data_IF_043169473631
#
_entry.id   IF_043169473631
#
_cell.length_a   1.000
_cell.length_b   1.000
_cell.length_c   1.000
_cell.angle_alpha   90.00
_cell.angle_beta   90.00
_cell.angle_gamma   90.00
#
_symmetry.space_group_name_H-M   'P 1'
#
loop_
_entity.id
_entity.type
_entity.pdbx_description
1 polymer ?
#
# COMPACT_ATOMS: atom_id res chain seq x y z
N UNK A 1 -5.76 -11.84 11.39
CA UNK A 1 -4.99 -10.34 10.74
C UNK A 1 -6.78 -9.45 11.11
N UNK A 2 -5.39 -8.28 11.00
CA UNK A 2 -6.21 -7.34 11.68
C UNK A 2 -5.52 -6.16 10.30
N UNK A 3 -7.19 -5.23 9.49
CA UNK A 3 -6.74 -4.75 8.65
C UNK A 3 -7.77 -3.32 8.81
N UNK A 4 -6.66 -2.16 8.69
CA UNK A 4 -7.27 -0.69 9.37
C UNK A 4 -7.89 -0.38 7.56
N UNK A 5 -8.57 0.25 7.51
CA UNK A 5 -9.09 1.21 5.96
C UNK A 5 -10.01 2.30 6.30
N UNK A 6 -8.63 3.45 6.12
CA UNK A 6 -9.35 4.78 6.05
C UNK A 6 -10.17 4.94 4.69
N UNK A 7 -11.37 5.51 5.00
CA UNK A 7 -12.29 5.92 4.95
C UNK A 7 -12.89 7.63 4.59
N UNK A 8 -12.98 8.18 3.26
CA UNK A 8 -13.67 9.29 3.35
C UNK A 8 -15.16 9.68 2.96
N UNK A 9 -15.77 8.79 2.62
CA UNK A 9 -16.91 8.26 2.55
C UNK A 9 -16.73 8.63 0.52
N UNK A 10 -15.40 8.37 -0.05
CA UNK A 10 -15.05 8.98 -1.61
C UNK A 10 -15.69 7.18 -2.14
N UNK A 11 -15.89 7.38 -3.55
CA UNK A 11 -15.69 6.27 -3.88
C UNK A 11 -14.66 5.32 -3.90
N UNK A 12 -13.24 6.19 -3.79
CA UNK A 12 -12.18 5.09 -3.68
C UNK A 12 -11.98 5.06 -3.08
N UNK A 13 -12.44 5.46 -1.48
CA UNK A 13 -12.45 5.19 -0.44
C UNK A 13 -13.48 3.65 0.02
N UNK A 14 -14.05 3.76 -0.71
CA UNK A 14 -15.20 2.66 -0.89
C UNK A 14 -14.31 1.21 -1.43
N UNK A 15 -13.77 1.57 -2.72
CA UNK A 15 -13.49 0.54 -3.21
C UNK A 15 -12.48 0.03 -2.73
N UNK A 16 -11.30 0.59 -1.87
CA UNK A 16 -10.97 0.17 -0.95
C UNK A 16 -11.42 -0.53 0.11
N UNK A 17 -12.28 -0.40 0.62
CA UNK A 17 -12.90 -0.98 1.39
C UNK A 17 -13.63 -2.82 1.22
N UNK A 18 -13.67 -2.70 -0.17
CA UNK A 18 -14.17 -3.38 -1.10
C UNK A 18 -12.72 -4.70 -1.50
N UNK A 19 -11.55 -4.24 -1.19
CA UNK A 19 -10.46 -5.04 -1.57
C UNK A 19 -10.31 -5.43 -0.19
N UNK A 20 -10.33 -4.25 1.16
CA UNK A 20 -10.00 -4.96 2.18
C UNK A 20 -10.90 -6.49 2.63
N UNK A 21 -12.07 -6.46 2.23
CA UNK A 21 -13.56 -7.02 2.29
C UNK A 21 -12.60 -8.56 1.91
N UNK A 22 -12.15 -8.47 0.17
CA UNK A 22 -11.84 -9.36 -0.16
C UNK A 22 -10.05 -9.58 0.88
N UNK A 23 -9.76 -9.35 0.93
CA UNK A 23 -8.27 -9.69 1.42
C UNK A 23 -8.40 -10.45 2.85
N UNK A 24 -9.75 -9.81 3.82
CA UNK A 24 -9.83 -10.49 4.99
C UNK A 24 -10.59 -11.80 5.12
N UNK A 25 -11.38 -11.82 3.74
CA UNK A 25 -12.03 -13.16 3.32
C UNK A 25 -10.85 -14.35 3.41
N UNK A 26 -9.80 -13.88 2.73
CA UNK A 26 -8.60 -14.95 2.27
C UNK A 26 -7.57 -15.33 3.45
N UNK A 27 -7.87 -14.34 4.45
CA UNK A 27 -6.88 -14.76 5.59
C UNK A 27 -7.92 -14.58 7.12
N UNK A 28 -9.56 -14.63 6.45
CA UNK A 28 -10.18 -14.99 8.42
C UNK A 28 -9.81 -13.65 8.86
N UNK A 29 -9.12 -12.55 8.40
CA UNK A 29 -9.21 -11.60 8.75
C UNK A 29 -10.10 -10.33 9.19
N UNK A 30 -10.14 -9.58 9.96
CA UNK A 30 -10.98 -8.24 10.46
C UNK A 30 -10.68 -6.82 10.14
N UNK A 31 -11.99 -6.34 8.97
CA UNK A 31 -11.76 -4.82 9.02
C UNK A 31 -12.14 -3.84 9.72
N UNK A 32 -11.17 -3.03 10.12
CA UNK A 32 -11.84 -1.94 11.20
C UNK A 32 -11.60 -0.82 9.95
N UNK A 33 -12.48 -0.39 9.80
CA UNK A 33 -13.19 1.19 9.14
C UNK A 33 -12.31 2.25 10.27
N UNK A 34 -11.96 3.46 9.32
CA UNK A 34 -11.17 4.36 10.13
C UNK A 34 -11.58 5.76 9.57
N UNK A 35 -12.11 6.98 9.91
CA UNK A 35 -12.57 8.02 10.02
C UNK A 35 -11.93 8.91 10.69
N UNK A 36 -11.30 10.04 10.52
CA UNK A 36 -10.76 11.50 10.92
C UNK A 36 -11.36 12.52 10.44
N UNK A 37 -11.46 13.29 11.56
CA UNK A 37 -12.37 14.68 11.02
C UNK A 37 -11.03 15.82 11.74
N UNK A 38 -11.41 16.70 10.95
CA UNK A 38 -10.97 17.81 12.03
C UNK A 38 -12.00 18.43 12.33
N UNK A 39 -11.23 19.10 13.82
CA UNK A 39 -12.20 20.15 14.74
C UNK A 39 -12.72 21.05 14.17
N UNK A 40 -13.53 21.29 14.57
CA UNK A 40 -15.30 22.49 13.74
C UNK A 40 -14.21 23.93 14.38
N UNK A 41 -13.30 24.06 15.37
CA UNK A 41 -12.74 25.05 15.52
C UNK A 41 -11.48 25.65 14.50
N UNK A 42 -11.14 24.77 13.72
CA UNK A 42 -10.26 24.94 12.66
C UNK A 42 -11.35 25.43 11.28
N UNK A 43 -12.46 25.91 11.09
CA UNK A 43 -13.26 26.09 10.50
C UNK A 43 -13.36 27.54 11.00
N UNK A 44 -12.63 28.35 11.20
CA UNK A 44 -12.93 30.07 10.60
C UNK A 44 -14.25 30.24 12.47
N UNK A 45 -12.78 30.47 13.66
CA UNK A 45 -13.26 31.54 14.58
C UNK A 45 -12.54 31.71 15.91
N UNK A 46 -12.08 32.85 16.11
CA UNK A 46 -11.26 33.07 17.07
C UNK A 46 -11.56 32.92 18.89
N UNK A 47 -12.68 32.18 18.96
CA UNK A 47 -13.66 32.83 20.25
C UNK A 47 -13.56 31.42 21.29
N UNK A 48 -12.38 30.53 21.22
CA UNK A 48 -12.79 29.26 21.56
C UNK A 48 -12.41 28.71 22.79
N UNK A 49 -12.23 30.33 23.91
CA UNK A 49 -12.29 30.38 25.22
C UNK A 49 -13.84 30.72 25.56
N UNK A 50 -14.29 29.68 26.24
CA UNK A 50 -15.43 29.82 26.40
C UNK A 50 -16.47 28.34 26.11
N UNK A 51 -16.28 27.12 25.54
CA UNK A 51 -16.50 26.51 24.96
C UNK A 51 -18.50 25.97 25.87
N UNK A 52 -19.26 25.99 26.11
CA UNK A 52 -20.31 25.73 26.20
C UNK A 52 -20.95 24.46 26.53
N UNK A 53 -21.54 23.88 27.33
CA UNK A 53 -22.08 22.44 27.26
C UNK A 53 -22.97 21.75 26.43
N UNK A 54 -23.36 22.76 25.80
CA UNK A 54 -23.76 22.84 24.50
C UNK A 54 -22.90 22.36 23.22
N UNK A 55 -21.64 22.56 22.95
CA UNK A 55 -20.72 22.41 22.52
C UNK A 55 -20.52 21.65 22.19
N UNK A 56 -20.30 20.65 23.41
CA UNK A 56 -19.60 19.14 23.38
C UNK A 56 -20.86 18.46 23.83
N UNK A 57 -21.75 18.55 23.78
CA UNK A 57 -23.41 17.78 23.45
C UNK A 57 -23.19 17.61 22.03
N UNK A 58 -22.89 18.74 21.04
CA UNK A 58 -22.80 18.66 19.53
C UNK A 58 -22.04 17.56 18.96
N UNK A 59 -21.07 17.92 19.19
CA UNK A 59 -19.61 17.19 19.22
C UNK A 59 -20.14 15.66 19.33
N UNK A 60 -20.34 15.22 20.26
CA UNK A 60 -20.82 14.27 20.87
C UNK A 60 -22.08 13.56 19.68
N UNK A 61 -22.55 14.01 19.24
CA UNK A 61 -24.01 13.99 18.34
C UNK A 61 -23.08 13.65 17.15
N UNK A 62 -22.49 14.64 16.65
CA UNK A 62 -21.66 14.91 15.41
C UNK A 62 -20.79 13.49 15.04
N UNK A 63 -19.98 13.08 16.65
CA UNK A 63 -19.03 11.83 16.31
C UNK A 63 -20.19 10.48 16.30
N UNK A 64 -21.06 10.20 17.18
CA UNK A 64 -22.52 9.68 16.66
C UNK A 64 -22.86 9.29 15.30
N UNK A 65 -23.14 10.48 14.44
CA UNK A 65 -23.45 10.53 13.19
C UNK A 65 -22.94 10.08 12.34
N UNK A 66 -21.29 10.08 12.71
CA UNK A 66 -20.23 9.83 11.69
C UNK A 66 -19.83 8.39 11.76
N UNK A 67 -20.11 7.91 12.86
CA UNK A 67 -19.92 6.55 13.57
C UNK A 67 -21.09 5.83 12.47
N UNK A 68 -22.32 6.49 12.81
CA UNK A 68 -23.16 5.37 12.15
C UNK A 68 -23.55 5.55 10.60
N UNK A 69 -22.43 6.59 10.35
CA UNK A 69 -22.68 6.49 8.50
C UNK A 69 -21.08 5.97 8.40
N UNK A 70 -20.60 5.80 8.89
CA UNK A 70 -19.05 5.15 8.34
C UNK A 70 -19.70 3.79 9.06
N UNK A 71 -20.55 3.02 10.11
CA UNK A 71 -21.32 1.34 9.88
C UNK A 71 -22.04 1.23 8.59
N UNK A 72 -23.02 2.22 8.73
CA UNK A 72 -23.53 1.95 7.56
C UNK A 72 -22.93 1.71 5.51
N UNK A 73 -22.18 2.29 5.92
CA UNK A 73 -21.33 2.16 4.42
C UNK A 73 -20.17 1.10 4.42
N UNK A 74 -19.58 0.95 5.41
CA UNK A 74 -19.03 -0.64 6.24
C UNK A 74 -19.87 -1.63 5.36
N UNK A 75 -20.94 -1.73 6.64
CA UNK A 75 -21.74 -2.83 6.67
C UNK A 75 -22.18 -3.20 4.93
N UNK A 76 -22.71 -2.55 4.30
CA UNK A 76 -23.31 -2.55 3.00
C UNK A 76 -21.42 -2.70 1.85
N UNK A 77 -21.04 -3.19 1.94
CA UNK A 77 -19.60 -3.85 1.35
C UNK A 77 -18.65 -4.54 2.12
N UNK A 78 -18.84 -4.89 3.82
CA UNK A 78 -17.60 -5.55 4.46
C UNK A 78 -19.01 -6.97 4.74
N UNK A 79 -18.48 -7.78 4.58
CA UNK A 79 -19.66 -9.02 5.50
C UNK A 79 -19.33 -8.87 6.91
N UNK A 80 -20.71 -8.93 7.66
CA UNK A 80 -20.21 -8.48 9.29
C UNK A 80 -19.13 -9.57 10.37
N UNK A 81 -19.06 -10.87 9.68
CA UNK A 81 -18.35 -11.87 9.85
C UNK A 81 -16.46 -11.39 9.58
N UNK A 82 -16.60 -10.62 9.06
CA UNK A 82 -15.23 -9.95 8.78
C UNK A 82 -15.24 -8.78 9.22
N UNK A 83 -16.47 -7.74 9.85
CA UNK A 83 -16.36 -6.10 9.79
C UNK A 83 -16.20 -6.11 11.28
N UNK A 84 -15.45 -4.91 12.00
CA UNK A 84 -14.86 -4.74 13.10
C UNK A 84 -15.53 -3.42 13.40
N UNK A 85 -15.69 -2.52 14.66
CA UNK A 85 -16.22 -1.84 14.93
C UNK A 85 -15.63 -0.29 14.82
N UNK A 86 -15.85 0.32 13.61
CA UNK A 86 -15.34 1.42 12.78
C UNK A 86 -14.90 2.34 14.48
N UNK A 87 -13.85 3.24 13.56
CA UNK A 87 -12.73 4.10 14.61
C UNK A 87 -13.24 5.61 14.00
N UNK A 88 -13.91 6.43 14.67
CA UNK A 88 -13.72 7.54 14.76
C UNK A 88 -13.29 8.33 15.31
N UNK A 89 -12.32 9.65 15.02
CA UNK A 89 -11.22 9.83 15.67
C UNK A 89 -11.24 11.21 14.90
N UNK A 90 -10.85 12.53 16.34
CA UNK A 90 -10.88 13.71 15.63
C UNK A 90 -9.62 14.12 15.47
N UNK A 91 -8.73 14.74 14.49
CA UNK A 91 -7.51 15.24 13.80
C UNK A 91 -7.09 15.11 12.95
N UNK A 92 -5.81 15.21 12.80
CA UNK A 92 -4.97 14.80 11.45
C UNK A 92 -5.20 13.63 11.09
N UNK A 93 -5.94 13.89 9.70
CA UNK A 93 -6.35 12.10 8.92
C UNK A 93 -4.71 11.58 9.06
N UNK A 94 -3.95 12.30 8.26
CA UNK A 94 -2.21 11.13 8.00
C UNK A 94 -1.83 10.69 9.71
N UNK A 95 -1.28 11.63 10.49
CA UNK A 95 -0.83 11.51 11.68
C UNK A 95 -2.28 10.30 12.49
N UNK A 96 -3.54 10.62 12.43
CA UNK A 96 -4.19 9.77 13.21
C UNK A 96 -3.84 8.09 12.33
N UNK A 97 -4.12 8.04 10.99
CA UNK A 97 -4.17 6.55 10.74
C UNK A 97 -2.50 6.13 10.83
N UNK A 98 -1.13 7.36 10.68
CA UNK A 98 -0.14 6.33 11.33
C UNK A 98 0.26 6.04 12.32
N UNK A 99 -0.61 6.25 13.51
CA UNK A 99 -0.27 6.42 14.90
C UNK A 99 -1.62 4.64 15.07
N UNK A 100 -2.51 5.08 14.75
CA UNK A 100 -3.29 3.90 15.07
C UNK A 100 -3.05 2.49 13.74
N UNK A 101 -2.02 2.50 12.63
CA UNK A 101 -1.55 1.25 12.18
C UNK A 101 -1.18 0.77 12.98
N UNK A 102 -0.58 0.90 13.68
CA UNK A 102 0.42 0.17 14.46
C UNK A 102 0.45 -0.95 15.55
N UNK A 103 -1.40 -0.83 15.38
CA UNK A 103 -1.91 -2.31 16.13
C UNK A 103 -2.76 -2.96 14.79
N UNK A 104 -2.14 -3.04 13.41
CA UNK A 104 -2.81 -3.27 12.56
C UNK A 104 -1.72 -4.40 11.64
N UNK A 105 -2.12 -5.04 10.99
CA UNK A 105 -1.22 -6.28 9.93
C UNK A 105 -1.03 -5.37 8.11
N UNK A 106 -2.20 -4.53 8.37
CA UNK A 106 -2.02 -3.93 6.97
C UNK A 106 -3.16 -2.60 7.06
N UNK A 107 -2.68 -1.70 6.20
CA UNK A 107 -3.18 -0.49 6.01
C UNK A 107 -3.56 -0.73 4.40
N UNK A 108 -5.06 -0.67 3.87
CA UNK A 108 -5.60 -0.61 3.13
C UNK A 108 -6.55 0.62 2.62
N UNK A 109 -5.63 1.24 1.39
CA UNK A 109 -6.62 2.93 1.72
C UNK A 109 -6.63 3.15 -0.04
N UNK A 110 -7.27 4.00 -0.86
CA UNK A 110 -7.03 4.84 -2.15
C UNK A 110 -6.00 5.66 -1.93
N UNK A 111 -5.49 6.00 -2.95
CA UNK A 111 -3.86 6.88 -3.67
C UNK A 111 -4.62 7.94 -3.38
N UNK A 112 -6.27 8.48 -3.41
CA UNK A 112 -6.82 9.68 -3.19
C UNK A 112 -8.10 9.77 -2.56
N UNK A 113 -8.45 10.94 -1.35
CA UNK A 113 -9.53 10.91 -1.13
C UNK A 113 -10.42 12.62 -2.04
N UNK A 114 -11.69 12.89 -1.06
CA UNK A 114 -12.61 13.69 -2.20
C UNK A 114 -12.00 14.44 -3.48
N UNK A 115 -11.23 15.06 -2.46
CA UNK A 115 -10.19 16.83 -3.20
C UNK A 115 -9.20 15.98 -4.45
N UNK A 116 -9.02 14.85 -5.12
CA UNK A 116 -8.11 14.48 -5.93
C UNK A 116 -8.78 14.46 -7.25
N UNK A 117 -8.32 16.22 -8.16
CA UNK A 117 -8.61 16.01 -9.50
C UNK A 117 -7.93 15.33 -10.28
N UNK A 118 -6.53 14.98 -9.92
CA UNK A 118 -5.77 14.39 -11.40
C UNK A 118 -4.91 12.95 -10.55
N UNK A 119 -5.28 12.19 -11.64
CA UNK A 119 -4.52 11.11 -11.00
C UNK A 119 -3.61 10.35 -11.61
N UNK A 120 -2.58 11.37 -11.74
CA UNK A 120 -1.02 11.32 -11.84
C UNK A 120 -0.20 12.00 -10.16
N UNK A 121 -1.33 12.21 -9.31
CA UNK A 121 -0.74 13.23 -8.06
C UNK A 121 -1.59 12.00 -6.64
N UNK A 122 -0.47 11.68 -6.24
CA UNK A 122 -0.70 10.79 -4.80
C UNK A 122 -0.97 12.02 -4.04
N UNK A 123 -2.20 11.58 -3.28
CA UNK A 123 -2.72 12.60 -2.43
C UNK A 123 -2.36 12.30 -0.97
N UNK A 124 -2.23 14.12 -0.43
CA UNK A 124 -1.10 14.22 0.55
C UNK A 124 -1.52 13.25 2.08
N UNK A 125 -2.51 12.66 2.46
CA UNK A 125 -3.23 11.42 3.41
C UNK A 125 -2.29 10.18 3.09
N UNK A 126 -2.16 9.49 1.89
CA UNK A 126 -1.61 8.56 1.17
C UNK A 126 -0.63 8.44 1.25
N UNK A 127 0.11 9.96 0.36
CA UNK A 127 1.92 10.06 0.65
C UNK A 127 2.88 9.71 2.17
N UNK A 128 1.67 10.31 2.77
CA UNK A 128 2.30 10.57 4.42
C UNK A 128 2.13 9.20 5.29
N UNK A 129 1.17 8.58 4.37
CA UNK A 129 1.05 7.64 5.57
C UNK A 129 1.87 5.92 4.68
N UNK A 130 2.25 6.43 3.77
CA UNK A 130 2.80 5.27 2.98
C UNK A 130 4.49 5.86 3.30
N UNK A 131 4.98 7.13 3.33
CA UNK A 131 5.93 7.35 3.62
C UNK A 131 6.58 6.94 5.39
N UNK A 132 5.59 7.24 6.51
CA UNK A 132 5.65 7.18 7.43
C UNK A 132 5.55 5.86 8.49
N UNK A 133 4.31 5.51 7.86
CA UNK A 133 3.74 3.90 8.33
C UNK A 133 4.71 3.07 9.34
N UNK A 134 5.13 1.99 9.78
CA UNK A 134 5.57 0.88 10.05
C UNK A 134 4.80 0.02 9.76
N UNK A 135 3.57 -0.12 9.35
CA UNK A 135 2.43 -1.08 9.05
C UNK A 135 3.01 -0.87 7.40
N UNK A 136 2.53 -2.03 6.96
CA UNK A 136 2.84 -1.98 5.18
C UNK A 136 1.04 -1.86 4.78
N UNK A 137 1.09 -1.04 3.75
CA UNK A 137 -0.09 0.07 3.27
C UNK A 137 -0.04 -0.42 2.13
N UNK A 138 -1.03 -0.80 1.59
CA UNK A 138 -1.69 -1.67 -0.35
C UNK A 138 -2.52 0.00 -0.41
N UNK A 139 -2.33 0.77 -1.63
CA UNK A 139 -2.76 1.75 -2.54
C UNK A 139 -3.24 0.88 -3.59
N UNK A 140 -4.87 0.95 -3.48
CA UNK A 140 -5.84 0.54 -4.31
C UNK A 140 -6.47 1.80 -5.47
N UNK A 141 -6.38 1.75 -6.32
CA UNK A 141 -7.11 2.27 -7.30
C UNK A 141 -8.71 1.84 -7.83
N UNK A 142 -9.25 2.88 -8.57
CA UNK A 142 -10.87 2.23 -8.59
C UNK A 142 -11.13 1.73 -9.60
N UNK A 143 -9.52 1.54 -10.62
CA UNK A 143 -9.73 0.70 -11.49
C UNK A 143 -8.86 -0.75 -11.38
N UNK A 144 -8.43 -0.62 -10.35
CA UNK A 144 -7.80 -2.17 -9.79
C UNK A 144 -8.12 -3.03 -9.92
N UNK A 145 -7.93 -4.23 -10.19
CA UNK A 145 -8.24 -5.79 -10.76
C UNK A 145 -7.82 -6.09 -9.53
N UNK A 146 -7.79 -6.35 -8.14
CA UNK A 146 -7.81 -7.36 -7.51
C UNK A 146 -7.61 -8.85 -7.45
N UNK A 147 -8.57 -9.15 -8.22
CA UNK A 147 -8.55 -10.57 -8.76
C UNK A 147 -8.81 -11.55 -7.62
N UNK A 148 -7.95 -12.78 -7.18
CA UNK A 148 -8.06 -12.96 -5.47
C UNK A 148 -6.04 -13.01 -5.14
N UNK A 149 -5.91 -11.81 -5.93
CA UNK A 149 -4.14 -11.75 -5.64
C UNK A 149 -3.45 -12.92 -6.16
N UNK A 150 -4.16 -13.47 -7.12
CA UNK A 150 -3.52 -14.88 -7.47
C UNK A 150 -2.00 -14.83 -8.51
N UNK A 151 -1.92 -13.47 -9.07
CA UNK A 151 -1.14 -13.11 -9.66
C UNK A 151 0.01 -11.58 -9.67
N UNK A 152 1.05 -12.03 -8.76
CA UNK A 152 2.03 -11.06 -7.69
C UNK A 152 3.05 -11.04 -7.95
N UNK A 153 3.48 -9.62 -8.54
CA UNK A 153 4.65 -9.58 -8.98
C UNK A 153 5.62 -8.90 -7.86
N UNK A 154 6.90 -8.95 -7.60
CA UNK A 154 7.42 -8.70 -6.01
C UNK A 154 9.26 -7.86 -7.24
N UNK A 155 9.06 -6.55 -7.02
CA UNK A 155 9.87 -6.04 -7.56
C UNK A 155 11.33 -6.53 -6.26
N UNK A 156 12.50 -6.49 -6.89
CA UNK A 156 13.65 -6.13 -5.89
C UNK A 156 15.35 -5.28 -6.81
N UNK A 157 16.04 -4.67 -5.49
CA UNK A 157 17.25 -4.29 -5.69
C UNK A 157 18.23 -4.74 -5.29
N UNK A 158 17.88 -6.16 -4.85
CA UNK A 158 19.06 -7.19 -3.67
C UNK A 158 19.32 -6.07 -2.65
N UNK A 159 18.52 -4.95 -1.94
CA UNK A 159 18.76 -4.58 -0.86
C UNK A 159 18.04 -5.43 0.16
N UNK A 160 18.32 -5.31 1.42
CA UNK A 160 17.95 -5.58 2.99
C UNK A 160 16.47 -5.20 3.06
N UNK A 161 16.43 -4.05 2.56
CA UNK A 161 15.48 -3.25 2.35
C UNK A 161 14.36 -3.73 2.17
N UNK A 162 14.65 -4.63 0.40
CA UNK A 162 13.57 -5.12 -0.16
C UNK A 162 12.97 -6.61 -0.19
N UNK A 163 14.34 -6.93 0.81
CA UNK A 163 14.24 -8.46 1.89
C UNK A 163 12.70 -8.06 2.37
N UNK A 164 12.33 -7.26 3.51
CA UNK A 164 11.15 -6.71 4.26
C UNK A 164 10.02 -6.92 3.50
N UNK A 165 9.86 -6.82 1.95
CA UNK A 165 8.21 -6.97 1.35
C UNK A 165 8.32 -8.93 0.95
N UNK A 166 9.11 -9.75 1.16
CA UNK A 166 8.92 -11.08 0.75
C UNK A 166 8.34 -11.67 1.64
N UNK A 167 8.42 -11.61 3.08
CA UNK A 167 7.88 -12.40 3.90
C UNK A 167 6.13 -12.20 3.44
N UNK A 168 5.79 -10.97 3.01
CA UNK A 168 4.11 -10.63 2.38
C UNK A 168 4.04 -10.89 1.43
N UNK A 169 5.04 -11.33 0.45
CA UNK A 169 4.43 -11.90 -1.17
C UNK A 169 4.47 -13.56 -0.87
N UNK A 170 5.08 -14.30 -0.34
CA UNK A 170 5.06 -15.80 0.26
C UNK A 170 3.44 -15.58 1.18
N UNK A 171 3.43 -14.89 2.17
CA UNK A 171 2.43 -14.78 2.98
C UNK A 171 1.26 -15.50 1.82
N UNK A 172 0.81 -13.89 1.17
CA UNK A 172 0.14 -13.86 0.59
C UNK A 172 -0.16 -14.96 -0.92
N UNK A 173 0.73 -15.78 -1.34
CA UNK A 173 0.87 -16.31 -2.42
C UNK A 173 0.47 -17.57 -1.69
N UNK A 174 0.80 -18.06 -0.49
CA UNK A 174 0.41 -19.51 0.00
C UNK A 174 -0.85 -19.25 0.53
N UNK A 175 -1.56 -18.26 1.13
CA UNK A 175 -3.07 -18.35 0.75
C UNK A 175 -3.55 -18.17 -0.46
N UNK A 176 -3.62 -17.71 -1.38
CA UNK A 176 -4.52 -17.45 -2.41
C UNK A 176 -3.77 -18.73 -3.71
N UNK A 177 -3.06 -19.77 -2.73
CA UNK A 177 -2.27 -20.41 -4.41
C UNK A 177 -1.93 -19.58 -5.63
N UNK A 178 -1.50 -18.53 -5.47
CA UNK A 178 -0.98 -17.57 -6.20
C UNK A 178 0.41 -17.98 -6.99
N UNK A 179 0.73 -16.92 -8.34
CA UNK A 179 2.43 -17.34 -8.31
C UNK A 179 2.60 -15.47 -7.77
N UNK A 180 4.19 -15.93 -7.87
CA UNK A 180 4.56 -14.56 -8.25
C UNK A 180 5.95 -14.80 -8.95
N UNK A 181 6.04 -13.23 -9.71
CA UNK A 181 7.41 -13.14 -10.59
C UNK A 181 8.07 -11.93 -9.76
N UNK A 182 9.80 -12.77 -9.58
CA UNK A 182 10.29 -12.18 -8.45
C UNK A 182 11.11 -11.22 -9.97
N UNK A 183 11.32 -9.65 -9.88
CA UNK A 183 11.42 -9.14 -10.91
C UNK A 183 12.79 -8.15 -10.28
N UNK A 184 13.95 -8.00 -11.08
CA UNK A 184 14.54 -6.91 -10.85
C UNK A 184 15.15 -6.39 -12.59
N UNK A 185 15.00 -5.00 -11.89
CA UNK A 185 15.30 -4.29 -13.45
C UNK A 185 16.82 -3.42 -13.38
N UNK A 186 17.30 -3.72 -14.54
CA UNK A 186 18.61 -3.30 -14.82
C UNK A 186 18.79 -1.91 -15.57
N UNK A 187 18.73 -1.32 -15.24
CA UNK A 187 18.63 -0.15 -15.97
C UNK A 187 19.70 0.89 -16.48
N UNK A 188 19.78 1.16 -17.66
CA UNK A 188 21.31 1.77 -18.26
C UNK A 188 21.10 3.25 -18.72
N UNK A 189 21.34 4.16 -18.02
CA UNK A 189 21.24 5.52 -18.66
C UNK A 189 22.16 5.79 -20.03
N UNK A 190 22.77 5.23 -20.07
CA UNK A 190 23.71 5.47 -21.44
C UNK A 190 24.39 3.58 -22.27
N UNK A 191 23.93 4.14 -23.50
CA UNK A 191 24.82 2.75 -23.97
C UNK A 191 26.58 3.19 -24.11
N UNK A 192 26.87 1.89 -24.01
CA UNK A 192 28.07 1.32 -23.77
C UNK A 192 28.24 -0.18 -23.86
N UNK A 193 28.22 -1.00 -24.82
CA UNK A 193 29.04 -2.17 -24.36
C UNK A 193 27.99 -3.53 -24.26
N UNK A 194 27.14 -3.71 -25.66
CA UNK A 194 26.52 -5.13 -25.39
C UNK A 194 27.43 -6.35 -24.58
N UNK A 195 28.26 -6.38 -24.45
CA UNK A 195 29.41 -7.39 -23.85
C UNK A 195 28.94 -7.69 -22.01
N UNK A 196 29.12 -6.25 -21.72
CA UNK A 196 29.07 -5.87 -20.33
C UNK A 196 27.43 -6.43 -20.06
N UNK A 197 26.46 -5.46 -20.55
CA UNK A 197 25.28 -5.62 -20.69
C UNK A 197 24.54 -7.24 -20.25
N UNK A 198 25.61 -8.18 -21.24
CA UNK A 198 25.17 -9.68 -20.74
C UNK A 198 25.47 -10.59 -19.88
N UNK A 199 27.06 -10.07 -18.87
CA UNK A 199 27.60 -9.96 -18.09
C UNK A 199 27.07 -9.72 -16.87
N UNK A 200 26.45 -8.67 -16.92
CA UNK A 200 25.74 -8.31 -16.29
C UNK A 200 24.26 -8.54 -15.40
N UNK A 201 23.63 -8.83 -16.68
CA UNK A 201 22.67 -9.83 -16.62
C UNK A 201 22.57 -11.10 -15.88
N UNK A 202 23.64 -11.74 -16.47
CA UNK A 202 24.22 -13.46 -16.20
C UNK A 202 24.31 -13.09 -14.34
N UNK A 203 24.64 -12.25 -14.14
CA UNK A 203 25.13 -12.02 -12.45
C UNK A 203 24.05 -12.08 -11.84
N UNK A 204 22.85 -10.49 -12.45
CA UNK A 204 21.75 -10.53 -11.63
C UNK A 204 20.70 -11.94 -11.74
N UNK A 205 20.93 -12.39 -12.79
CA UNK A 205 19.99 -13.84 -12.80
C UNK A 205 20.45 -14.99 -11.32
N UNK A 206 21.58 -14.72 -12.10
CA UNK A 206 22.14 -15.88 -10.73
C UNK A 206 21.98 -15.22 -9.34
N UNK A 207 21.91 -13.88 -9.07
CA UNK A 207 21.87 -13.36 -7.61
C UNK A 207 20.10 -13.54 -7.70
N UNK A 208 19.25 -13.97 -8.80
CA UNK A 208 17.86 -14.06 -8.32
C UNK A 208 17.65 -15.16 -7.60
N UNK A 209 18.73 -16.17 -8.60
CA UNK A 209 18.14 -17.62 -8.23
C UNK A 209 19.20 -17.85 -6.97
N UNK A 210 19.82 -17.61 -6.56
CA UNK A 210 20.36 -17.17 -4.69
C UNK A 210 19.03 -16.79 -3.27
N UNK A 211 18.51 -15.68 -4.44
CA UNK A 211 17.50 -14.97 -3.04
C UNK A 211 16.24 -15.84 -3.81
N UNK A 212 15.84 -16.49 -4.23
CA UNK A 212 14.78 -17.15 -4.66
C UNK A 212 14.43 -18.68 -3.29
N UNK A 213 16.18 -19.13 -3.97
CA UNK A 213 16.61 -20.46 -2.85
C UNK A 213 16.77 -20.24 -1.62
N UNK A 214 16.94 -18.32 -0.93
CA UNK A 214 17.19 -18.08 0.20
C UNK A 214 15.74 -17.76 0.88
N UNK A 215 14.58 -17.52 0.24
CA UNK A 215 13.58 -16.47 1.12
C UNK A 215 12.49 -17.42 0.40
N UNK A 216 12.23 -17.55 -0.85
CA UNK A 216 11.31 -18.80 -1.19
C UNK A 216 11.09 -19.95 -1.77
N UNK A 217 11.82 -20.68 -0.90
CA UNK A 217 11.99 -21.94 -0.97
C UNK A 217 10.68 -22.88 -0.74
N UNK A 218 9.98 -22.74 0.42
CA UNK A 218 8.52 -22.93 0.48
C UNK A 218 7.37 -22.96 -0.49
N UNK A 219 7.78 -22.22 -1.61
CA UNK A 219 6.96 -21.86 -2.49
C UNK A 219 7.65 -21.87 -3.98
N UNK A 220 9.00 -22.38 -4.00
CA UNK A 220 9.78 -21.81 -5.03
C UNK A 220 9.15 -22.47 -6.56
N UNK A 221 8.46 -23.42 -6.75
CA UNK A 221 7.68 -23.67 -7.71
C UNK A 221 6.70 -23.32 -8.76
N UNK A 222 6.40 -22.09 -7.31
CA UNK A 222 5.35 -20.78 -7.74
C UNK A 222 5.95 -19.66 -8.11
N UNK A 223 7.59 -19.69 -8.16
CA UNK A 223 7.77 -18.48 -8.19
C UNK A 223 8.85 -18.41 -9.68
N UNK A 224 8.33 -17.43 -10.36
CA UNK A 224 9.03 -17.03 -11.78
C UNK A 224 9.94 -15.80 -11.22
N UNK A 225 11.80 -16.09 -11.91
CA UNK A 225 12.32 -15.14 -11.89
C UNK A 225 12.78 -14.38 -12.96
N UNK A 226 12.86 -13.03 -12.88
CA UNK A 226 13.29 -12.22 -14.27
C UNK A 226 14.12 -11.10 -13.88
N UNK A 227 15.24 -10.82 -14.85
CA UNK A 227 15.87 -9.60 -14.89
C UNK A 227 15.23 -8.79 -16.47
N UNK A 228 14.74 -7.65 -16.14
CA UNK A 228 14.28 -7.18 -17.43
C UNK A 228 15.56 -5.70 -17.09
N UNK A 229 16.04 -5.80 -18.27
CA UNK A 229 17.02 -4.63 -19.03
C UNK A 229 15.84 -3.14 -19.68
N UNK A 230 16.59 -2.45 -18.84
CA UNK A 230 15.93 -0.97 -19.42
C UNK A 230 16.48 0.11 -19.65
N UNK A 231 16.43 0.85 -21.04
CA UNK A 231 16.90 2.13 -21.30
C UNK A 231 16.41 2.83 -20.86
N UNK A 232 15.37 3.01 -19.71
CA UNK A 232 14.75 3.45 -19.22
C UNK A 232 14.52 3.91 -17.48
N UNK A 233 13.91 4.74 -16.95
CA UNK A 233 14.32 4.24 -15.35
C UNK A 233 13.10 3.14 -14.98
N UNK A 234 13.52 2.35 -13.67
CA UNK A 234 12.96 1.54 -12.96
C UNK A 234 11.56 1.71 -13.24
N UNK A 235 11.00 2.71 -12.70
CA UNK A 235 9.46 2.92 -12.43
C UNK A 235 8.84 3.11 -13.69
N UNK A 236 9.35 3.83 -15.02
CA UNK A 236 8.86 3.38 -16.67
C UNK A 236 9.06 1.60 -16.36
N UNK A 237 10.19 0.97 -16.40
CA UNK A 237 10.47 -0.20 -16.86
C UNK A 237 9.54 -1.11 -16.51
N UNK A 238 8.80 -0.94 -14.79
CA UNK A 238 8.11 -1.23 -14.09
C UNK A 238 6.70 -1.03 -14.76
N UNK A 239 6.64 -0.13 -15.00
CA UNK A 239 5.00 0.55 -16.09
C UNK A 239 4.78 -0.58 -17.18
N UNK A 240 5.50 -0.26 -17.63
CA UNK A 240 5.24 -1.15 -19.17
C UNK A 240 5.22 -2.67 -19.00
N UNK A 241 6.20 -3.02 -17.91
CA UNK A 241 6.20 -4.80 -17.84
C UNK A 241 4.89 -4.85 -16.94
N UNK A 242 4.18 -4.40 -16.44
CA UNK A 242 2.82 -4.49 -15.86
C UNK A 242 1.56 -4.29 -17.05
N UNK A 243 2.20 -3.34 -17.81
CA UNK A 243 0.55 -3.13 -18.95
C UNK A 243 0.59 -4.48 -19.96
N UNK A 244 1.91 -4.84 -20.06
CA UNK A 244 1.94 -6.14 -20.74
C UNK A 244 1.79 -6.97 -19.99
N UNK A 245 1.94 -7.17 -18.82
CA UNK A 245 1.34 -8.52 -17.77
C UNK A 245 0.42 -8.30 -16.67
N UNK A 246 -0.55 -8.95 -16.61
CA UNK A 246 -1.90 -8.50 -15.37
C UNK A 246 -1.34 -8.86 -14.55
N UNK A 247 -0.96 -8.00 -13.79
CA UNK A 247 -1.03 -8.54 -11.93
C UNK A 247 -2.17 -7.68 -11.41
N UNK A 248 -2.77 -8.55 -10.16
CA UNK A 248 -3.17 -8.17 -9.25
C UNK A 248 -2.58 -7.23 -8.16
N UNK A 249 -1.70 -7.53 -7.51
CA UNK A 249 -0.73 -7.35 -6.93
C UNK A 249 0.58 -6.93 -6.71
N UNK A 250 1.35 -5.89 -7.14
CA UNK A 250 2.67 -5.50 -7.15
C UNK A 250 3.36 -5.18 -5.55
N UNK A 251 3.77 -5.95 -5.44
CA UNK A 251 4.58 -5.74 -3.87
C UNK A 251 6.31 -4.97 -3.79
N UNK A 252 6.75 -4.24 -2.98
CA UNK A 252 7.62 -3.44 -2.86
C UNK A 252 8.26 -2.99 -1.99
N UNK A 253 9.35 -2.54 -1.60
CA UNK A 253 9.72 -1.44 -0.34
C UNK A 253 9.82 -0.16 -0.34
N UNK A 254 9.15 0.23 0.04
CA UNK A 254 9.10 1.91 -0.10
C UNK A 254 10.79 2.37 -0.02
N UNK A 255 11.95 2.19 0.40
CA UNK A 255 13.31 3.16 0.08
C UNK A 255 13.99 1.22 -0.21
N UNK A 256 14.47 2.10 -1.48
CA UNK A 256 15.64 0.81 -2.12
C UNK A 256 17.05 1.04 -1.46
N UNK A 257 18.24 0.72 -2.32
CA UNK A 257 19.41 0.91 -1.94
C UNK A 257 20.13 2.05 -1.68
N UNK A 258 19.62 3.56 -2.43
CA UNK A 258 20.23 4.80 -2.10
C UNK A 258 19.37 5.45 -1.13
N UNK A 259 18.30 5.16 -0.50
CA UNK A 259 17.63 5.46 0.47
C UNK A 259 18.29 5.32 1.77
N UNK A 260 18.73 6.89 2.19
CA UNK A 260 19.68 7.02 3.61
C UNK A 260 18.96 7.33 4.20
N UNK A 261 18.09 8.07 4.03
CA UNK A 261 16.87 8.81 5.08
C UNK A 261 15.61 7.94 4.85
N UNK A 262 14.99 7.55 6.03
CA UNK A 262 13.87 6.76 6.01
C UNK A 262 12.55 7.89 6.13
N UNK A 263 12.69 8.48 5.94
CA UNK A 263 11.59 9.46 5.86
C UNK A 263 11.27 10.23 4.36
N UNK A 264 12.11 8.96 3.48
CA UNK A 264 12.00 9.71 2.45
C UNK A 264 11.56 8.57 1.60
N UNK A 265 9.97 8.55 0.77
CA UNK A 265 9.79 7.17 -0.27
C UNK A 265 10.85 7.60 -1.86
N UNK A 266 11.18 6.27 -1.86
CA UNK A 266 11.97 6.41 -3.29
C UNK A 266 11.43 6.27 -4.15
N UNK A 267 12.01 7.12 -5.36
CA UNK A 267 11.40 7.67 -6.42
C UNK A 267 10.60 6.55 -7.31
N UNK A 268 11.03 5.47 -7.42
CA UNK A 268 10.66 4.14 -7.92
C UNK A 268 9.16 4.04 -7.12
N UNK A 269 8.67 4.07 -6.13
CA UNK A 269 7.76 3.31 -5.39
C UNK A 269 6.94 4.22 -5.60
N UNK A 270 6.94 5.36 -5.04
CA UNK A 270 6.27 7.09 -5.05
C UNK A 270 5.90 6.74 -7.18
N UNK A 271 6.05 6.81 -7.92
CA UNK A 271 5.86 6.61 -9.39
C UNK A 271 4.93 5.51 -9.08
N UNK A 272 5.47 4.19 -9.31
CA UNK A 272 4.51 2.67 -9.08
C UNK A 272 3.25 3.43 -8.68
N UNK A 273 3.41 3.64 -7.12
CA UNK A 273 1.84 3.80 -6.66
C UNK A 273 1.28 4.79 -7.39
N UNK A 274 1.71 5.81 -8.18
CA UNK A 274 0.71 6.72 -8.94
C UNK A 274 -0.06 6.34 -10.68
N UNK A 275 0.98 5.36 -11.19
CA UNK A 275 0.63 4.78 -12.63
C UNK A 275 0.10 3.56 -12.53
N UNK A 276 0.84 2.78 -11.64
CA UNK A 276 0.48 1.56 -12.07
C UNK A 276 -1.32 1.17 -11.15
N UNK A 277 -2.23 0.58 -12.34
CA UNK A 277 -3.82 0.03 -12.16
C UNK A 277 -3.65 -0.92 -11.08
N UNK A 278 -2.70 -1.85 -11.22
CA UNK A 278 -2.55 -2.90 -10.13
C UNK A 278 -2.88 -2.49 -8.62
N UNK A 279 -3.19 -3.36 -7.21
CA UNK A 279 -2.94 -2.83 -6.11
C UNK A 279 -1.50 -2.52 -5.88
N UNK A 280 -1.02 -1.98 -5.13
CA UNK A 280 0.91 -2.04 -4.56
C UNK A 280 0.58 -1.79 -3.17
N UNK A 281 1.24 -3.02 -2.83
CA UNK A 281 1.44 -3.39 -0.93
C UNK A 281 3.04 -2.66 -1.69
N UNK A 282 3.33 -1.71 -0.65
CA UNK A 282 4.25 -0.88 -0.14
C UNK A 282 5.06 -1.29 1.10
N UNK A 283 5.91 -1.75 1.69
CA UNK A 283 6.82 -2.15 2.93
C UNK A 283 7.80 -1.44 3.22
N UNK A 284 7.63 -0.14 4.04
CA UNK A 284 8.54 0.02 4.93
C UNK A 284 9.49 -0.82 5.67
N UNK A 285 11.18 -0.63 5.64
CA UNK A 285 11.96 -1.34 6.40
C UNK A 285 11.79 -0.72 7.69
N UNK A 286 11.85 -1.97 8.23
CA UNK A 286 11.46 -1.69 10.27
C UNK A 286 13.31 -0.76 10.53
N UNK A 287 12.67 0.12 11.10
CA UNK A 287 13.61 1.50 11.87
C UNK A 287 14.68 0.12 12.54
N UNK A 288 15.83 0.10 12.16
CA UNK A 288 16.75 -0.54 13.55
C UNK A 288 16.51 0.17 14.80
N UNK A 289 15.95 -0.49 15.68
CA UNK A 289 16.15 0.25 16.97
C UNK A 289 17.67 0.58 17.43
#
# INVERSE_FOLDING_TARGET
MKILVPIDFSDRSKKALEVAAKFAQLFEGMVTPFYAHLPISELDEPYALGMSSKLYQKFDELEDTLSNRVTEISASLVDEKYLAKPIVVMGNAAQAIIDESNNYDYVIMSSHGRTGFSRFLLGSVAEKVLRLSNTPVMIVENDSDVGNFENIMVTTDFSDNAAEAYPHAIRIAKETGGTIDLIHILSFDQFDEKEKDLSLRKIREERLKILKKEYFHEISDRVNQQVIISQNTPHEAIFKHVSENPYNLVIMATVGRTGINYLMMGSTTANVVRHVKSAVLSVNPKKSS
#
